data_IF_441767880657
#
_entry.id   IF_441767880657
#
_cell.length_a   1.000
_cell.length_b   1.000
_cell.length_c   1.000
_cell.angle_alpha   90.00
_cell.angle_beta   90.00
_cell.angle_gamma   90.00
#
_symmetry.space_group_name_H-M   'P 1'
#
loop_
_entity.id
_entity.type
_entity.pdbx_description
1 polymer ?
#
# COMPACT_ATOMS: atom_id res chain seq x y z
N UNK A 1 15.43 16.59 -1.66
CA UNK A 1 15.54 15.32 -2.19
C UNK A 1 14.80 14.86 -2.76
N UNK A 2 14.46 13.90 -3.80
CA UNK A 2 13.11 13.14 -3.90
C UNK A 2 13.34 12.02 -3.10
N UNK A 3 14.32 11.30 -2.81
CA UNK A 3 14.65 10.88 -1.54
C UNK A 3 15.58 11.07 -0.29
N UNK A 4 15.91 11.04 0.35
CA UNK A 4 17.21 11.55 1.73
C UNK A 4 18.50 10.45 1.51
N UNK A 5 17.26 9.23 2.02
CA UNK A 5 18.27 7.91 1.36
C UNK A 5 17.75 6.67 0.03
N UNK A 6 18.96 6.29 -0.10
CA UNK A 6 18.08 5.53 -1.17
C UNK A 6 18.05 4.19 -1.30
N UNK A 7 18.58 3.52 0.09
CA UNK A 7 18.34 2.37 0.70
C UNK A 7 16.53 2.18 1.06
N UNK A 8 16.40 3.47 1.72
CA UNK A 8 14.57 3.61 2.36
C UNK A 8 13.92 3.45 1.16
N UNK A 9 14.29 4.12 0.36
CA UNK A 9 13.26 4.46 -1.24
C UNK A 9 13.37 2.83 -1.54
N UNK A 10 14.47 2.07 -1.37
CA UNK A 10 14.73 0.38 -2.28
C UNK A 10 13.66 -0.07 -1.41
N UNK A 11 13.79 -0.08 0.32
CA UNK A 11 13.12 -0.75 0.97
C UNK A 11 11.48 -0.79 0.81
N UNK A 12 11.04 1.37 0.74
CA UNK A 12 9.42 1.67 0.32
C UNK A 12 9.33 0.40 -0.82
N UNK A 13 10.26 0.61 -2.04
CA UNK A 13 9.79 -0.39 -3.21
C UNK A 13 9.36 -1.97 -3.17
N UNK A 14 10.24 -2.62 -2.17
CA UNK A 14 9.99 -3.57 -1.45
C UNK A 14 8.38 -4.03 -1.06
N UNK A 15 8.39 -2.60 0.34
CA UNK A 15 7.08 -3.12 1.00
C UNK A 15 5.92 -2.79 -0.07
N UNK A 16 6.27 -1.55 -0.95
CA UNK A 16 4.68 -1.41 -1.86
C UNK A 16 4.51 -2.46 -2.70
N UNK A 17 5.32 -3.09 -3.37
CA UNK A 17 5.41 -4.13 -4.14
C UNK A 17 4.81 -5.37 -3.63
N UNK A 18 5.45 -5.72 -2.65
CA UNK A 18 4.58 -6.39 -1.64
C UNK A 18 3.15 -6.43 -1.45
N UNK A 19 3.03 -5.37 -1.11
CA UNK A 19 1.48 -5.00 -0.92
C UNK A 19 0.33 -5.08 -1.87
N UNK A 20 1.08 -4.33 -2.33
CA UNK A 20 0.16 -4.04 -3.93
C UNK A 20 0.02 -5.29 -4.44
N UNK A 21 0.37 -6.42 -4.23
CA UNK A 21 0.18 -7.89 -5.29
C UNK A 21 -0.82 -8.31 -4.11
N UNK A 22 -0.87 -7.74 -2.46
CA UNK A 22 -1.76 -8.60 -1.68
C UNK A 22 -3.37 -7.55 -2.06
N UNK A 23 -3.32 -6.41 -2.42
CA UNK A 23 -4.64 -5.26 -2.61
C UNK A 23 -5.21 -6.27 -3.68
N UNK A 24 -4.40 -6.41 -5.04
CA UNK A 24 -4.81 -6.96 -5.74
C UNK A 24 -5.61 -8.68 -6.05
N UNK A 25 -4.78 -9.26 -5.05
CA UNK A 25 -5.62 -10.48 -4.41
C UNK A 25 -6.72 -9.95 -3.67
N UNK A 26 -7.19 -9.09 -3.23
CA UNK A 26 -8.51 -8.61 -2.79
C UNK A 26 -9.36 -7.86 -4.26
N UNK A 27 -8.87 -7.95 -5.15
CA UNK A 27 -9.40 -7.36 -6.40
C UNK A 27 -9.47 -8.81 -7.40
N UNK A 28 -9.33 -9.67 -6.66
CA UNK A 28 -9.64 -11.49 -7.60
C UNK A 28 -10.93 -12.20 -6.45
N UNK A 29 -11.11 -11.50 -5.52
CA UNK A 29 -12.41 -12.35 -4.74
C UNK A 29 -13.59 -12.86 -5.24
N UNK A 30 -13.74 -11.76 -6.75
CA UNK A 30 -15.48 -11.57 -7.29
C UNK A 30 -15.47 -10.28 -8.60
N UNK A 31 -13.56 -10.44 -9.27
CA UNK A 31 -13.94 -10.08 -10.19
C UNK A 31 -14.58 -10.23 -11.11
N UNK A 32 -15.25 -8.79 -12.17
CA UNK A 32 -15.39 -9.18 -13.81
C UNK A 32 -14.57 -10.32 -14.66
N UNK A 33 -14.61 -11.06 -15.27
CA UNK A 33 -13.93 -12.18 -15.76
C UNK A 33 -13.07 -11.32 -16.76
N UNK A 34 -13.30 -10.01 -17.34
CA UNK A 34 -12.26 -9.67 -18.19
C UNK A 34 -11.31 -9.04 -17.35
N UNK A 35 -10.93 -8.55 -16.18
CA UNK A 35 -10.28 -8.14 -15.34
C UNK A 35 -8.94 -9.28 -14.44
N UNK A 36 -9.45 -10.63 -14.55
CA UNK A 36 -8.52 -12.29 -14.05
C UNK A 36 -7.11 -11.59 -14.97
N UNK A 37 -7.23 -11.89 -16.17
CA UNK A 37 -5.62 -11.60 -16.79
C UNK A 37 -4.91 -10.52 -16.06
N UNK A 38 -5.59 -9.41 -16.60
CA UNK A 38 -4.47 -8.29 -16.01
C UNK A 38 -4.45 -8.45 -14.40
N UNK A 39 -5.12 -8.92 -13.33
CA UNK A 39 -5.26 -9.12 -11.95
C UNK A 39 -4.38 -9.78 -11.81
N UNK A 40 -3.89 -10.80 -12.62
CA UNK A 40 -3.02 -11.58 -12.17
C UNK A 40 -1.99 -11.06 -12.71
N UNK A 41 -1.49 -10.35 -13.65
CA UNK A 41 0.10 -9.61 -14.55
C UNK A 41 0.28 -8.68 -13.54
N UNK A 42 -0.45 -7.73 -12.68
CA UNK A 42 -0.81 -6.68 -11.69
C UNK A 42 -0.02 -7.47 -10.63
N UNK A 43 -0.13 -8.49 -10.09
CA UNK A 43 -0.02 -9.10 -8.95
C UNK A 43 1.31 -9.44 -8.99
N UNK A 44 1.71 -10.31 -10.22
CA UNK A 44 3.30 -10.70 -10.65
C UNK A 44 4.15 -9.62 -10.80
N UNK A 45 3.73 -8.42 -11.57
CA UNK A 45 4.40 -7.26 -11.64
C UNK A 45 5.02 -6.49 -10.22
N UNK A 46 3.60 -6.56 -9.64
CA UNK A 46 3.90 -5.99 -8.15
C UNK A 46 4.93 -7.26 -7.48
N UNK A 47 4.92 -8.41 -7.22
CA UNK A 47 6.26 -9.38 -6.80
C UNK A 47 7.59 -9.13 -7.35
N UNK A 48 7.70 -8.87 -8.44
CA UNK A 48 8.73 -8.80 -9.21
C UNK A 48 9.53 -7.26 -8.79
N UNK A 49 8.90 -6.12 -8.94
CA UNK A 49 9.02 -5.22 -8.14
C UNK A 49 9.04 -5.22 -6.68
N UNK A 50 8.09 -6.17 -5.71
CA UNK A 50 9.42 -6.65 -4.89
C UNK A 50 10.51 -6.46 -4.26
N UNK A 51 10.48 -7.59 -5.32
CA UNK A 51 12.13 -8.37 -5.37
C UNK A 51 13.19 -7.30 -5.62
N UNK A 52 13.07 -6.98 -7.09
CA UNK A 52 14.14 -5.78 -7.16
C UNK A 52 13.89 -4.65 -6.14
N UNK A 53 12.83 -4.09 -5.64
CA UNK A 53 13.10 -3.32 -4.51
C UNK A 53 14.02 -4.18 -2.99
N UNK A 54 13.95 -4.88 -2.91
CA UNK A 54 14.65 -5.92 -1.86
C UNK A 54 16.27 -6.23 -2.04
N UNK A 55 16.37 -6.30 -3.43
CA UNK A 55 17.80 -6.96 -4.52
C UNK A 55 18.53 -5.28 -4.09
N UNK A 56 17.80 -4.40 -4.49
CA UNK A 56 18.56 -2.81 -4.17
C UNK A 56 18.86 -2.16 -3.14
N UNK A 57 18.18 -2.50 -2.38
CA UNK A 57 18.37 -2.73 -0.73
C UNK A 57 18.97 -2.99 -0.08
N UNK A 58 19.52 -4.37 -0.47
CA UNK A 58 20.69 -5.17 -0.18
C UNK A 58 22.47 -4.33 -0.75
N UNK A 59 21.96 -4.02 -2.40
CA UNK A 59 23.02 -3.34 -3.36
C UNK A 59 23.38 -2.41 -2.57
N UNK A 60 22.63 -1.02 -2.18
CA UNK A 60 22.70 0.10 -0.83
C UNK A 60 22.69 -0.26 0.45
N UNK A 61 23.07 -1.54 0.93
CA UNK A 61 23.17 -1.81 2.40
C UNK A 61 24.13 -1.15 3.18
N UNK A 62 25.21 -1.12 2.65
CA UNK A 62 25.85 0.41 3.00
C UNK A 62 25.42 1.69 3.05
N UNK A 63 24.38 2.11 2.67
CA UNK A 63 23.79 3.39 2.46
C UNK A 63 23.42 3.85 3.31
N UNK A 64 23.71 5.00 3.52
CA UNK A 64 22.74 5.67 5.20
C UNK A 64 21.05 5.12 4.88
N UNK A 65 20.65 5.17 6.46
CA UNK A 65 19.52 5.21 6.19
C UNK A 65 18.99 5.98 7.23
N UNK A 66 17.38 6.49 7.44
CA UNK A 66 16.77 7.42 8.58
C UNK A 66 16.77 6.60 9.65
N UNK A 67 16.54 5.39 9.84
CA UNK A 67 16.31 4.27 11.14
C UNK A 67 17.50 4.19 11.83
N UNK A 68 17.66 4.99 13.01
CA UNK A 68 18.00 4.62 14.04
C UNK A 68 16.74 4.07 15.02
N UNK A 69 17.35 3.99 16.28
CA UNK A 69 16.81 3.38 17.41
C UNK A 69 15.55 4.44 18.30
N UNK A 70 15.70 5.44 17.62
CA UNK A 70 14.55 6.38 18.19
C UNK A 70 13.41 6.83 16.96
N UNK A 71 14.28 6.46 15.62
CA UNK A 71 13.15 6.82 14.53
C UNK A 71 12.52 5.15 14.36
N UNK A 72 13.37 4.01 14.41
CA UNK A 72 12.28 3.04 14.71
C UNK A 72 11.75 2.80 15.64
N UNK A 73 11.78 2.94 16.85
CA UNK A 73 10.69 3.06 17.61
C UNK A 73 9.57 4.10 17.24
N UNK A 74 9.79 5.08 17.21
CA UNK A 74 8.43 5.92 16.58
C UNK A 74 8.08 4.88 15.23
N UNK A 75 8.51 4.45 13.98
CA UNK A 75 7.97 3.64 13.10
C UNK A 75 7.22 2.46 13.70
N UNK A 76 7.36 1.96 14.36
CA UNK A 76 7.21 0.82 15.47
C UNK A 76 6.15 1.57 15.93
N UNK A 77 5.32 2.25 16.67
CA UNK A 77 4.56 2.58 17.13
C UNK A 77 3.59 3.29 16.29
N UNK A 78 4.07 3.54 15.34
CA UNK A 78 2.81 3.72 14.12
C UNK A 78 2.35 3.00 13.42
N UNK A 79 2.77 2.01 13.25
CA UNK A 79 2.34 0.55 12.52
C UNK A 79 1.53 -0.24 13.55
N UNK A 80 2.00 -0.16 14.66
CA UNK A 80 1.51 -0.91 15.37
C UNK A 80 -0.21 -0.48 15.79
N UNK A 81 -0.14 1.19 15.95
CA UNK A 81 -1.60 1.78 15.46
C UNK A 81 -2.10 1.59 14.80
N UNK A 82 -1.86 1.31 13.43
CA UNK A 82 -2.11 1.10 12.19
C UNK A 82 -2.93 -0.18 12.31
N UNK A 83 -1.99 -1.41 12.66
CA UNK A 83 -2.64 -2.97 12.76
C UNK A 83 -3.81 -3.07 13.71
N UNK A 84 -3.45 -2.16 15.26
CA UNK A 84 -4.69 -2.23 15.66
C UNK A 84 -6.11 -1.16 15.60
N UNK A 85 -5.90 -0.33 14.45
CA UNK A 85 -6.97 0.51 13.95
C UNK A 85 -7.75 -0.48 12.80
N UNK A 86 -6.56 -0.94 12.28
CA UNK A 86 -7.43 -1.58 10.98
C UNK A 86 -8.29 -3.21 11.44
N UNK A 87 -7.66 -3.75 12.51
CA UNK A 87 -7.89 -4.85 13.09
C UNK A 87 -9.56 -4.83 14.04
N UNK A 88 -9.29 -3.88 14.65
CA UNK A 88 -10.80 -3.16 15.66
C UNK A 88 -11.51 -3.01 14.19
N UNK A 89 -11.44 -2.12 13.59
CA UNK A 89 -12.37 -1.44 12.35
C UNK A 89 -12.63 -2.33 11.76
N UNK A 90 -12.14 -3.45 11.58
CA UNK A 90 -12.48 -4.72 10.86
C UNK A 90 -13.62 -5.97 11.45
N UNK A 91 -12.77 -5.90 13.18
CA UNK A 91 -13.88 -6.71 14.11
C UNK A 91 -15.06 -6.01 13.83
N UNK A 92 -15.51 -4.93 14.22
CA UNK A 92 -16.65 -3.98 14.13
C UNK A 92 -17.66 -4.26 12.78
N UNK A 93 -17.07 -4.09 12.11
CA UNK A 93 -17.48 -4.26 10.55
C UNK A 93 -17.95 -5.70 10.45
N UNK A 94 -17.09 -6.52 10.73
CA UNK A 94 -17.43 -8.12 10.83
C UNK A 94 -19.14 -8.46 11.93
N UNK A 95 -18.61 -8.04 13.31
CA UNK A 95 -19.78 -7.99 13.95
C UNK A 95 -20.96 -7.23 13.51
N UNK A 96 -20.90 -6.36 12.51
CA UNK A 96 -22.39 -5.60 12.36
C UNK A 96 -22.69 -5.92 10.71
N UNK A 97 -22.34 -6.82 10.05
CA UNK A 97 -22.44 -8.14 9.03
C UNK A 97 -22.56 -6.90 8.51
N UNK A 98 -21.20 -6.26 7.86
CA UNK A 98 -20.59 -5.64 7.13
C UNK A 98 -19.15 -5.61 6.21
N UNK A 99 -19.30 -7.03 6.12
CA UNK A 99 -17.86 -7.73 5.84
C UNK A 99 -17.02 -6.82 4.19
N UNK A 100 -18.17 -6.51 3.33
CA UNK A 100 -17.46 -6.24 2.36
C UNK A 100 -17.13 -4.35 2.26
N UNK A 101 -17.47 -4.24 3.24
CA UNK A 101 -16.74 -2.48 3.79
C UNK A 101 -15.10 -3.19 4.52
N UNK A 102 -14.99 -4.17 4.75
CA UNK A 102 -13.52 -4.51 5.81
C UNK A 102 -12.73 -3.92 4.50
N UNK A 103 -12.39 -3.95 3.46
CA UNK A 103 -11.08 -3.56 2.61
C UNK A 103 -11.21 -2.26 2.41
N UNK A 104 -12.16 -1.53 2.46
CA UNK A 104 -12.50 -0.48 2.29
C UNK A 104 -11.86 0.39 3.69
N UNK A 105 -12.53 0.35 4.67
CA UNK A 105 -11.76 0.17 6.00
C UNK A 105 -10.19 0.30 6.00
N UNK A 106 -9.84 -0.86 5.51
CA UNK A 106 -8.64 -0.92 5.70
C UNK A 106 -7.57 -0.26 4.95
N UNK A 107 -7.88 0.50 4.01
CA UNK A 107 -7.05 1.15 2.58
C UNK A 107 -7.52 2.56 3.32
N UNK A 108 -8.48 2.94 3.57
CA UNK A 108 -8.49 4.33 4.41
C UNK A 108 -7.27 4.52 5.98
N UNK A 109 -7.55 3.27 6.73
CA UNK A 109 -6.27 3.32 7.61
C UNK A 109 -4.87 3.01 7.14
N UNK A 110 -4.44 2.63 6.11
CA UNK A 110 -3.69 2.32 4.95
C UNK A 110 -3.39 3.79 4.67
N UNK A 111 -4.22 4.22 3.92
CA UNK A 111 -3.86 5.59 3.58
C UNK A 111 -4.09 6.73 4.31
N UNK A 112 -3.85 6.39 5.80
CA UNK A 112 -3.86 7.53 7.01
C UNK A 112 -2.97 7.44 7.60
N UNK A 113 -2.04 6.05 7.60
CA UNK A 113 -0.81 5.80 8.19
C UNK A 113 0.34 6.00 7.47
N UNK A 114 -0.08 6.01 6.26
CA UNK A 114 0.99 6.39 5.34
C UNK A 114 1.37 8.10 5.85
N UNK A 115 1.17 8.74 5.86
CA UNK A 115 0.98 10.25 5.93
C UNK A 115 2.44 10.06 7.46
N UNK A 116 2.28 9.98 8.60
CA UNK A 116 3.09 9.77 9.46
C UNK A 116 3.93 9.21 8.98
N UNK A 117 4.08 8.04 8.10
CA UNK A 117 5.47 7.49 7.78
C UNK A 117 6.01 8.43 6.90
N UNK A 118 5.35 8.67 5.67
CA UNK A 118 6.34 9.72 4.89
C UNK A 118 7.36 10.86 5.67
N UNK A 119 6.45 11.49 6.73
CA UNK A 119 7.10 12.33 7.48
C UNK A 119 8.34 11.71 8.00
N UNK A 120 8.28 10.36 8.84
CA UNK A 120 9.17 9.21 9.38
C UNK A 120 10.59 9.06 8.37
N UNK A 121 10.16 8.82 7.49
CA UNK A 121 11.30 7.66 6.29
C UNK A 121 11.85 9.23 5.74
N UNK A 122 11.43 10.68 5.57
CA UNK A 122 11.51 11.59 5.03
C UNK A 122 11.47 11.50 3.20
N UNK A 123 10.27 11.06 2.96
CA UNK A 123 9.64 10.40 1.60
C UNK A 123 9.33 10.72 1.10
N UNK A 124 8.79 12.42 0.44
CA UNK A 124 7.63 12.82 -0.04
C UNK A 124 6.48 12.35 -1.11
N UNK A 125 7.61 11.38 -1.84
CA UNK A 125 6.50 10.66 -2.74
C UNK A 125 5.29 9.70 -1.68
N UNK A 126 5.93 9.42 -0.33
CA UNK A 126 4.58 8.57 -0.17
C UNK A 126 3.54 9.60 0.18
N UNK A 127 3.40 10.87 0.30
CA UNK A 127 2.42 11.54 0.83
C UNK A 127 1.34 11.55 -0.39
N UNK A 128 1.97 11.63 -1.30
CA UNK A 128 0.99 11.16 -2.75
C UNK A 128 -0.02 9.51 -2.99
N UNK A 129 1.41 8.98 -2.56
CA UNK A 129 0.80 7.80 -2.53
C UNK A 129 -0.57 7.43 -1.34
N UNK A 130 -0.02 8.14 -0.05
CA UNK A 130 -1.35 8.16 1.34
C UNK A 130 -2.30 9.17 0.69
N UNK A 131 -2.09 10.07 -0.23
CA UNK A 131 -3.65 11.14 -0.68
C UNK A 131 -4.27 10.00 -1.49
N UNK A 132 -3.73 9.22 -2.19
CA UNK A 132 -4.29 8.73 -3.11
C UNK A 132 -5.26 7.43 -2.59
N UNK A 133 -4.48 6.92 -1.80
CA UNK A 133 -5.06 5.97 -1.06
C UNK A 133 -6.43 5.90 -0.25
N UNK A 134 -6.06 7.13 0.35
CA UNK A 134 -7.23 7.69 1.49
C UNK A 134 -8.24 8.07 0.24
N UNK A 135 -7.88 9.02 -0.79
CA UNK A 135 -9.11 9.34 -1.61
C UNK A 135 -9.79 7.81 -2.29
N UNK A 136 -9.15 7.05 -2.74
CA UNK A 136 -9.68 5.78 -2.91
C UNK A 136 -10.56 5.38 -2.26
N UNK A 137 -9.92 5.24 -0.94
CA UNK A 137 -11.18 4.25 0.43
C UNK A 137 -12.37 5.49 0.76
N UNK A 138 -12.74 6.75 0.44
CA UNK A 138 -13.74 7.09 0.54
C UNK A 138 -14.79 7.36 -0.69
N UNK A 139 -14.24 6.99 -2.01
CA UNK A 139 -14.69 7.01 -2.78
C UNK A 139 -15.38 5.37 -3.68
N UNK A 140 -14.76 4.62 -3.15
CA UNK A 140 -14.75 2.92 -3.38
C UNK A 140 -15.87 2.87 -3.55
N UNK A 141 -16.94 3.12 -2.47
CA UNK A 141 -18.62 2.16 -2.54
C UNK A 141 -19.02 3.14 -3.57
N UNK A 142 -19.41 4.40 -3.70
CA UNK A 142 -20.42 4.47 -4.71
C UNK A 142 -19.88 4.36 -6.47
N UNK A 143 -18.26 4.64 -6.15
CA UNK A 143 -18.42 3.90 -7.72
C UNK A 143 -18.41 2.77 -7.86
N UNK A 144 -17.91 1.56 -6.65
CA UNK A 144 -18.84 0.34 -6.83
C UNK A 144 -19.99 0.01 -7.26
N UNK A 145 -20.97 0.93 -6.47
CA UNK A 145 -22.61 0.82 -6.30
C UNK A 145 -23.08 1.36 -8.21
N UNK A 146 -22.56 2.75 -8.66
CA UNK A 146 -22.68 3.11 -9.75
C UNK A 146 -22.37 2.28 -10.69
N UNK A 147 -21.45 1.11 -11.09
CA UNK A 147 -20.88 0.51 -11.60
C UNK A 147 -21.67 -0.95 -11.52
N UNK A 148 -22.08 -1.32 -10.11
CA UNK A 148 -22.36 -2.71 -9.78
C UNK A 148 -21.36 -3.46 -9.88
N UNK A 149 -20.34 -2.88 -9.58
CA UNK A 149 -18.84 -3.91 -9.18
C UNK A 149 -19.09 -4.24 -7.54
N UNK A 150 -18.18 -5.38 -7.27
CA UNK A 150 -17.75 -6.08 -5.78
C UNK A 150 -16.79 -4.61 -5.17
N UNK A 151 -17.18 -4.30 -4.22
CA UNK A 151 -16.75 -3.15 -3.12
C UNK A 151 -15.14 -3.78 -3.45
N UNK A 152 -14.90 -4.61 -2.60
CA UNK A 152 -13.56 -4.91 -3.13
C UNK A 152 -12.67 -5.37 -4.35
N UNK A 153 -13.53 -5.53 -4.98
CA UNK A 153 -12.83 -5.27 -7.11
C UNK A 153 -12.05 -3.70 -6.98
N UNK A 154 -13.58 -2.82 -6.71
CA UNK A 154 -12.87 -1.35 -6.52
C UNK A 154 -11.12 -0.95 -5.99
N UNK A 155 -11.65 -1.51 -4.82
CA UNK A 155 -10.50 -0.82 -3.99
C UNK A 155 -9.33 -1.76 -3.85
N UNK A 156 -9.28 -2.86 -3.95
CA UNK A 156 -8.22 -3.96 -4.43
C UNK A 156 -7.61 -3.07 -5.64
N UNK A 157 -8.00 -2.91 -6.98
CA UNK A 157 -7.43 -2.07 -7.74
C UNK A 157 -7.51 -0.91 -7.94
N UNK A 158 -8.06 -0.03 -7.34
CA UNK A 158 -7.05 1.43 -6.62
C UNK A 158 -6.26 1.50 -6.09
N UNK A 159 -6.02 0.91 -4.64
CA UNK A 159 -5.17 0.69 -4.36
C UNK A 159 -3.68 -0.45 -4.27
N UNK A 160 -4.02 -0.91 -4.97
CA UNK A 160 -3.53 -1.77 -5.85
C UNK A 160 -2.42 -1.37 -6.84
N UNK A 161 -3.31 -0.29 -7.70
CA UNK A 161 -2.46 0.59 -8.21
C UNK A 161 -1.42 1.71 -8.21
N UNK A 162 -2.27 2.42 -7.22
CA UNK A 162 -1.61 3.60 -6.70
C UNK A 162 -0.06 2.40 -5.64
N UNK A 163 -0.30 1.83 -5.21
CA UNK A 163 1.21 0.96 -4.33
C UNK A 163 2.25 0.87 -5.44
N UNK A 164 1.44 -0.21 -6.87
CA UNK A 164 2.58 -0.71 -7.64
C UNK A 164 3.58 1.20 -8.50
N UNK A 165 2.08 1.71 -8.45
CA UNK A 165 3.03 2.93 -8.98
C UNK A 165 4.21 3.61 -8.33
N UNK A 166 3.94 3.92 -6.91
CA UNK A 166 4.76 4.52 -5.32
C UNK A 166 6.00 3.56 -6.15
N UNK A 167 5.60 2.03 -5.76
CA UNK A 167 6.95 0.98 -5.96
C UNK A 167 7.56 1.04 -7.09
N UNK A 168 7.36 1.42 -8.38
CA UNK A 168 7.89 1.31 -9.43
C UNK A 168 8.71 2.91 -9.42
N UNK A 169 7.83 4.06 -9.07
CA UNK A 169 8.82 5.25 -8.96
C UNK A 169 9.93 5.08 -7.74
N UNK A 170 9.69 4.64 -6.54
CA UNK A 170 10.79 4.07 -5.67
C UNK A 170 11.88 2.99 -6.39
N UNK A 171 11.31 1.95 -7.19
CA UNK A 171 12.56 1.41 -7.98
C UNK A 171 13.65 2.34 -8.76
N UNK A 172 12.74 3.01 -9.71
CA UNK A 172 13.47 4.31 -10.65
C UNK A 172 14.49 5.60 -9.97
N UNK A 173 14.00 5.63 -9.01
CA UNK A 173 14.78 6.62 -7.98
C UNK A 173 16.28 6.36 -6.93
N UNK A 174 15.93 4.80 -7.28
CA UNK A 174 17.15 3.87 -6.86
C UNK A 174 18.16 3.28 -7.52
N UNK A 175 18.15 3.49 -8.62
CA UNK A 175 18.57 2.78 -10.27
C UNK A 175 19.66 4.27 -10.24
#
# INVERSE_FOLDING_TARGET
MLADHLRDAAVTAAVFGFFASSWFGWAQEAPPPSWRKPLIAATVVSLLTAVAGGLLAWRHASAGTVFDDATSRTFGIVVGIEFAAAGVGAVILAVLRRRELIPVWIAFVVGVHLFPVAVIIHYPAVHVTAALITLASLVAVPVARSRSLPVSAVIGVATGAVLLAGALFSVAVTL
#
